data_IF_012029594613
#
_entry.id   IF_012029594613
#
_cell.length_a   1.000
_cell.length_b   1.000
_cell.length_c   1.000
_cell.angle_alpha   90.00
_cell.angle_beta   90.00
_cell.angle_gamma   90.00
#
_symmetry.space_group_name_H-M   'P 1'
#
loop_
_entity.id
_entity.type
_entity.pdbx_description
1 polymer ?
#
# COMPACT_ATOMS: atom_id res chain seq x y z
N UNK A 1 -16.29 -8.15 22.26
CA UNK A 1 -15.82 -6.71 22.67
C UNK A 1 -15.84 -6.05 21.20
N UNK A 2 -16.50 -4.61 21.47
CA UNK A 2 -17.04 -3.39 20.50
C UNK A 2 -15.86 -2.52 20.21
N UNK A 3 -16.36 -2.07 18.54
CA UNK A 3 -15.54 -1.26 18.37
C UNK A 3 -15.39 -0.10 18.92
N UNK A 4 -16.42 0.19 19.75
CA UNK A 4 -16.75 1.36 20.66
C UNK A 4 -15.60 0.86 21.50
N UNK A 5 -15.45 -0.29 22.46
CA UNK A 5 -14.36 -0.38 23.01
C UNK A 5 -12.89 -0.61 23.19
N UNK A 6 -12.82 -0.97 21.63
CA UNK A 6 -11.43 -0.92 21.01
C UNK A 6 -10.87 0.33 20.97
N UNK A 7 -11.33 1.45 20.43
CA UNK A 7 -11.53 2.36 20.21
C UNK A 7 -11.15 3.66 21.92
N UNK A 8 -11.69 2.75 22.80
CA UNK A 8 -11.77 3.65 23.65
C UNK A 8 -10.49 3.39 24.34
N UNK A 9 -9.59 1.51 24.46
CA UNK A 9 -8.47 1.32 24.91
C UNK A 9 -7.66 1.67 23.71
N UNK A 10 -7.71 1.72 22.63
CA UNK A 10 -6.21 2.67 21.52
C UNK A 10 -6.55 4.41 22.50
N UNK A 11 -7.67 5.16 22.52
CA UNK A 11 -7.66 5.78 23.72
C UNK A 11 -6.33 6.21 24.53
N UNK A 12 -6.25 4.68 25.58
CA UNK A 12 -5.68 4.82 26.98
C UNK A 12 -4.04 4.66 26.60
N UNK A 13 -4.14 3.96 25.65
CA UNK A 13 -2.68 3.69 25.06
C UNK A 13 -1.60 4.66 25.32
N UNK A 14 -0.15 4.65 25.55
CA UNK A 14 0.76 5.53 26.24
C UNK A 14 0.92 5.86 24.82
N UNK A 15 2.14 6.58 23.98
CA UNK A 15 2.54 6.88 22.40
C UNK A 15 3.26 6.07 22.22
N UNK A 16 4.31 4.99 22.85
CA UNK A 16 4.90 4.21 22.35
C UNK A 16 4.15 2.86 21.74
N UNK A 17 3.06 2.89 22.69
CA UNK A 17 2.29 1.46 22.33
C UNK A 17 0.97 1.73 20.94
N UNK A 18 1.16 3.45 21.15
CA UNK A 18 0.45 3.46 19.73
C UNK A 18 0.76 3.38 18.80
N UNK A 19 1.93 3.80 18.39
CA UNK A 19 3.19 3.85 17.68
C UNK A 19 3.37 1.94 17.13
N UNK A 20 3.55 1.14 18.23
CA UNK A 20 3.59 -0.55 18.06
C UNK A 20 2.05 -0.73 17.72
N UNK A 21 1.17 -0.27 17.67
CA UNK A 21 -0.27 -0.54 17.45
C UNK A 21 -0.58 -0.62 15.76
N UNK A 22 -0.09 0.61 15.64
CA UNK A 22 0.17 1.04 13.88
C UNK A 22 0.64 1.26 13.42
N UNK A 23 2.00 0.14 13.79
CA UNK A 23 2.99 -0.75 13.15
C UNK A 23 2.96 -1.98 12.92
N UNK A 24 1.84 -2.18 13.72
CA UNK A 24 0.84 -3.97 13.60
C UNK A 24 -0.15 -3.91 12.57
N UNK A 25 -0.91 -2.90 12.39
CA UNK A 25 -2.07 -2.65 11.37
C UNK A 25 -1.27 -2.77 10.06
N UNK A 26 -0.66 -1.62 10.16
CA UNK A 26 0.19 -1.25 8.65
C UNK A 26 0.76 -2.62 8.32
N UNK A 27 1.27 -3.54 8.93
CA UNK A 27 1.84 -4.86 8.47
C UNK A 27 0.66 -5.68 8.18
N UNK A 28 -0.61 -5.83 8.62
CA UNK A 28 -1.80 -6.27 8.23
C UNK A 28 -2.18 -6.02 6.85
N UNK A 29 -2.25 -4.80 7.10
CA UNK A 29 -3.01 -4.00 5.77
C UNK A 29 -1.94 -3.98 4.54
N UNK A 30 -0.88 -3.82 4.32
CA UNK A 30 0.29 -3.84 3.88
C UNK A 30 0.08 -5.93 3.03
N UNK A 31 -0.05 -6.65 4.19
CA UNK A 31 0.03 -8.13 3.37
C UNK A 31 -1.06 -8.44 2.62
N UNK A 32 -2.94 -7.69 2.91
CA UNK A 32 -3.68 -8.04 2.51
C UNK A 32 -3.40 -7.33 0.97
N UNK A 33 -2.81 -5.91 0.74
CA UNK A 33 -2.84 -5.46 0.09
C UNK A 33 -1.72 -5.86 -0.87
N UNK A 34 -0.87 -6.77 -0.66
CA UNK A 34 -0.16 -7.54 -1.76
C UNK A 34 -0.41 -9.36 -1.98
N UNK A 35 -1.61 -9.50 -1.27
CA UNK A 35 -2.36 -10.33 -2.13
C UNK A 35 -3.04 -9.52 -2.89
N UNK A 36 -3.85 -8.87 -2.65
CA UNK A 36 -5.04 -8.05 -3.80
C UNK A 36 -4.06 -7.91 -5.18
N UNK A 37 -2.83 -7.29 -4.92
CA UNK A 37 -2.19 -6.45 -5.82
C UNK A 37 -1.57 -8.05 -6.70
N UNK A 38 -0.98 -8.91 -6.32
CA UNK A 38 -1.19 -10.29 -6.78
C UNK A 38 -1.99 -11.17 -8.00
N UNK A 39 -3.09 -11.20 -7.00
CA UNK A 39 -4.82 -11.72 -8.12
C UNK A 39 -5.02 -10.49 -8.89
N UNK A 40 -4.67 -9.10 -8.56
CA UNK A 40 -5.08 -8.42 -9.84
C UNK A 40 -4.45 -8.28 -11.16
N UNK A 41 -3.04 -8.61 -10.27
CA UNK A 41 -2.02 -9.08 -11.47
C UNK A 41 -2.26 -10.27 -12.12
N UNK A 42 -2.35 -11.40 -11.78
CA UNK A 42 -2.98 -12.57 -11.94
C UNK A 42 -3.82 -12.60 -13.34
N UNK A 43 -4.69 -12.04 -12.96
CA UNK A 43 -6.09 -11.57 -13.42
C UNK A 43 -5.68 -10.50 -14.70
N UNK A 44 -4.85 -9.70 -15.21
CA UNK A 44 -4.62 -8.66 -16.16
C UNK A 44 -4.91 -7.59 -15.67
N UNK A 45 -5.81 -7.06 -14.53
CA UNK A 45 -6.56 -6.07 -14.42
C UNK A 45 -5.25 -4.60 -14.58
N UNK A 46 -4.31 -5.41 -14.18
CA UNK A 46 -2.93 -4.13 -14.14
C UNK A 46 -2.35 -3.73 -15.80
N UNK A 47 -3.10 -4.72 -16.75
CA UNK A 47 -2.35 -4.43 -17.92
C UNK A 47 -1.90 -3.05 -18.19
N UNK A 48 -3.15 -2.57 -17.91
CA UNK A 48 -3.49 -1.07 -18.83
C UNK A 48 -1.91 -0.24 -18.22
N UNK A 49 -1.39 -0.67 -16.94
CA UNK A 49 -0.45 0.14 -16.37
C UNK A 49 0.85 0.21 -17.52
N UNK A 50 1.12 -1.34 -17.48
CA UNK A 50 2.13 -1.67 -18.57
C UNK A 50 2.37 -0.86 -19.99
N UNK A 51 0.88 -0.83 -20.51
CA UNK A 51 0.70 -0.26 -21.58
C UNK A 51 0.46 1.48 -21.33
N UNK A 52 0.38 2.27 -20.83
CA UNK A 52 0.81 3.30 -20.37
C UNK A 52 2.05 3.62 -20.53
N UNK A 53 2.61 2.77 -19.51
CA UNK A 53 3.89 3.20 -19.25
C UNK A 53 5.07 2.84 -20.96
N UNK A 54 4.40 1.81 -21.70
CA UNK A 54 5.13 1.75 -22.95
C UNK A 54 5.05 2.73 -23.76
N UNK A 55 3.67 3.78 -23.67
CA UNK A 55 3.43 4.41 -24.88
C UNK A 55 3.95 5.99 -24.28
N UNK A 56 4.25 6.23 -22.64
CA UNK A 56 5.36 7.29 -22.31
C UNK A 56 7.13 7.39 -23.29
N UNK A 57 7.16 5.78 -22.46
CA UNK A 57 8.57 5.57 -23.46
C UNK A 57 8.70 5.72 -24.57
N UNK A 58 7.36 5.54 -25.52
CA UNK A 58 7.49 6.01 -27.00
C UNK A 58 7.62 7.44 -27.65
N UNK A 59 6.86 8.12 -26.34
CA UNK A 59 7.16 9.70 -27.02
C UNK A 59 8.04 10.58 -26.61
N UNK A 60 9.41 10.03 -25.94
CA UNK A 60 10.47 10.47 -25.36
C UNK A 60 9.81 11.91 -24.44
N UNK A 61 8.77 11.71 -23.54
CA UNK A 61 8.62 12.19 -22.48
C UNK A 61 9.01 11.75 -20.80
N UNK A 62 9.62 10.38 -20.78
CA UNK A 62 10.74 10.14 -19.62
C UNK A 62 11.90 11.10 -19.33
N UNK A 63 11.68 11.21 -18.43
CA UNK A 63 13.25 12.28 -17.54
C UNK A 63 14.12 10.54 -17.54
N UNK A 64 15.29 10.95 -17.95
CA UNK A 64 16.53 10.16 -17.34
C UNK A 64 16.86 10.25 -16.02
N UNK A 65 16.66 8.58 -16.07
CA UNK A 65 16.96 8.49 -14.32
C UNK A 65 18.13 9.00 -13.77
N UNK A 66 17.98 9.46 -12.53
CA UNK A 66 19.03 10.37 -11.78
C UNK A 66 20.41 9.11 -12.06
N UNK A 67 21.78 9.23 -12.48
CA UNK A 67 22.65 8.49 -12.10
C UNK A 67 23.67 9.36 -10.95
N UNK A 68 23.40 8.10 -9.77
CA UNK A 68 23.90 8.75 -8.63
C UNK A 68 25.36 8.94 -8.93
#
# INVERSE_FOLDING_TARGET
MSLAEIKQAIGQLRPEERTALTAFLVQQDNAAWDQQIQEDAAAGRLDHLFEEADEERGDQGLRDWPTR
#
